data_IF_788774561663
#
_entry.id   IF_788774561663
#
_cell.length_a   1.000
_cell.length_b   1.000
_cell.length_c   1.000
_cell.angle_alpha   90.00
_cell.angle_beta   90.00
_cell.angle_gamma   90.00
#
_symmetry.space_group_name_H-M   'P 1'
#
loop_
_entity.id
_entity.type
_entity.pdbx_description
1 polymer ?
#
# COMPACT_ATOMS: atom_id res chain seq x y z
N UNK A 1 25.70 43.16 -20.25
CA UNK A 1 25.03 42.88 -21.59
C UNK A 1 23.77 42.41 -21.30
N UNK A 2 23.27 43.34 -20.48
CA UNK A 2 21.90 43.46 -22.02
C UNK A 2 20.64 42.51 -21.71
N UNK A 3 19.50 42.81 -21.44
CA UNK A 3 18.34 42.67 -21.25
C UNK A 3 17.28 42.33 -22.61
N UNK A 4 16.90 41.31 -22.67
CA UNK A 4 15.48 42.29 -23.37
C UNK A 4 14.45 40.69 -23.13
N UNK A 5 12.98 40.87 -22.66
CA UNK A 5 11.91 40.88 -22.60
C UNK A 5 11.23 41.67 -23.79
N UNK A 6 10.12 41.43 -24.44
CA UNK A 6 9.09 40.70 -24.52
C UNK A 6 8.44 41.24 -26.06
N UNK A 7 6.97 40.44 -26.67
CA UNK A 7 6.56 40.43 -27.32
C UNK A 7 5.16 39.75 -27.32
N UNK A 8 4.28 40.37 -27.06
CA UNK A 8 2.58 40.46 -27.03
C UNK A 8 2.45 40.48 -28.49
N UNK A 9 0.73 39.96 -28.35
CA UNK A 9 0.08 40.10 -29.31
C UNK A 9 -1.64 39.58 -28.70
N UNK A 10 -2.25 41.18 -29.08
CA UNK A 10 -3.73 40.82 -28.66
C UNK A 10 -4.51 40.80 -29.27
N UNK A 11 -5.76 40.27 -29.19
CA UNK A 11 -7.57 40.25 -29.96
C UNK A 11 -8.08 40.64 -28.88
N UNK A 12 -9.18 41.59 -29.28
CA UNK A 12 -10.38 41.49 -28.69
C UNK A 12 -11.56 41.64 -29.45
N UNK A 13 -12.86 41.19 -28.99
CA UNK A 13 -13.66 41.56 -28.05
C UNK A 13 -14.70 40.80 -28.73
N UNK A 14 -15.76 40.64 -27.59
CA UNK A 14 -17.47 40.53 -27.46
C UNK A 14 -18.18 39.44 -27.55
N UNK A 15 -18.77 39.25 -26.15
CA UNK A 15 -20.12 39.33 -25.93
C UNK A 15 -21.09 37.97 -26.52
N UNK A 16 -20.84 37.11 -25.59
CA UNK A 16 -22.78 36.45 -26.17
C UNK A 16 -22.62 35.25 -24.81
N UNK A 17 -23.79 35.68 -23.72
CA UNK A 17 -25.11 35.19 -23.35
C UNK A 17 -24.81 33.67 -22.79
N UNK A 18 -25.34 33.62 -21.49
CA UNK A 18 -25.36 32.39 -20.79
C UNK A 18 -26.28 31.33 -21.47
N UNK A 19 -26.74 29.91 -21.03
CA UNK A 19 -27.04 29.94 -19.60
C UNK A 19 -26.12 27.94 -19.26
N UNK A 20 -26.28 28.00 -18.08
CA UNK A 20 -26.39 26.69 -17.39
C UNK A 20 -25.91 25.21 -17.83
N UNK A 21 -24.47 24.78 -17.55
CA UNK A 21 -24.30 23.94 -17.55
C UNK A 21 -23.64 22.87 -16.20
N UNK A 22 -24.48 21.86 -15.62
CA UNK A 22 -24.00 21.60 -13.96
C UNK A 22 -22.26 20.88 -13.87
N UNK A 23 -21.43 21.85 -13.89
CA UNK A 23 -20.32 21.14 -13.29
C UNK A 23 -20.33 20.45 -11.92
N UNK A 24 -20.46 19.04 -12.34
CA UNK A 24 -20.03 17.93 -11.18
C UNK A 24 -18.55 18.33 -10.48
N UNK A 25 -18.98 19.14 -9.71
CA UNK A 25 -17.74 18.93 -8.70
C UNK A 25 -17.24 17.56 -8.68
N UNK A 26 -15.88 17.64 -9.17
CA UNK A 26 -15.00 16.56 -9.15
C UNK A 26 -14.18 16.44 -7.75
N UNK A 27 -15.21 16.35 -6.92
CA UNK A 27 -14.42 16.42 -5.40
C UNK A 27 -13.05 15.43 -5.91
N UNK A 28 -11.91 16.22 -5.85
CA UNK A 28 -10.64 15.41 -5.45
C UNK A 28 -10.96 15.26 -4.30
N UNK A 29 -11.21 13.80 -3.55
CA UNK A 29 -10.93 13.62 -2.27
C UNK A 29 -9.66 13.29 -2.32
N UNK A 30 -8.89 14.16 -1.80
CA UNK A 30 -7.42 14.20 -1.23
C UNK A 30 -7.84 13.32 0.31
N UNK A 31 -7.86 11.85 -0.20
CA UNK A 31 -7.80 11.23 0.60
C UNK A 31 -6.37 11.52 1.75
N UNK A 32 -6.38 12.08 2.90
CA UNK A 32 -4.86 11.91 3.79
C UNK A 32 -4.29 10.79 3.70
N UNK A 33 -3.52 10.25 3.06
CA UNK A 33 -2.74 9.34 3.27
C UNK A 33 -2.10 8.42 4.55
N UNK A 34 -2.96 8.85 5.54
CA UNK A 34 -2.66 8.49 7.25
C UNK A 34 -2.93 6.78 6.80
N UNK A 35 -2.33 6.14 7.35
CA UNK A 35 -2.22 4.64 7.66
C UNK A 35 -3.37 4.45 8.50
N UNK A 36 -4.04 3.30 7.96
CA UNK A 36 -5.56 2.73 8.77
C UNK A 36 -5.14 2.77 9.95
N UNK A 37 -6.10 2.97 11.04
CA UNK A 37 -6.01 2.39 12.56
C UNK A 37 -6.43 1.38 13.15
N UNK A 38 -5.52 0.74 13.82
CA UNK A 38 -5.29 -0.68 14.25
C UNK A 38 -7.37 -0.66 14.81
N UNK A 39 -7.87 0.07 15.39
CA UNK A 39 -9.34 -0.49 16.02
C UNK A 39 -9.95 -0.49 14.23
N UNK A 40 -10.01 1.03 13.41
CA UNK A 40 -10.64 0.71 12.09
C UNK A 40 -10.19 -1.26 11.46
N UNK A 41 -9.45 -1.44 11.27
CA UNK A 41 -8.83 -2.74 10.57
C UNK A 41 -9.28 -3.91 10.99
N UNK A 42 -9.42 -4.01 12.85
CA UNK A 42 -10.09 -4.77 13.14
C UNK A 42 -11.86 -4.94 13.31
N UNK A 43 -12.50 -3.51 13.28
CA UNK A 43 -13.67 -3.59 12.82
C UNK A 43 -14.35 -3.70 11.67
N UNK A 44 -12.99 -3.54 10.45
CA UNK A 44 -13.39 -4.27 9.01
C UNK A 44 -13.08 -5.69 8.96
N UNK A 45 -12.75 -5.96 9.69
CA UNK A 45 -12.52 -7.64 10.07
C UNK A 45 -11.28 -7.73 9.36
N UNK A 46 -10.48 -6.80 9.35
CA UNK A 46 -8.48 -7.30 8.51
C UNK A 46 -7.70 -7.94 9.55
N UNK A 47 -7.89 -7.44 10.43
CA UNK A 47 -6.78 -8.32 11.34
C UNK A 47 -7.78 -9.00 12.88
N UNK A 48 -8.01 -9.96 12.80
CA UNK A 48 -8.58 -10.82 13.77
C UNK A 48 -8.71 -9.83 15.43
N UNK A 49 -9.66 -9.94 16.21
CA UNK A 49 -10.24 -9.44 17.18
C UNK A 49 -9.39 -10.17 18.27
N UNK A 50 -8.54 -10.05 19.69
CA UNK A 50 -8.11 -10.93 20.58
C UNK A 50 -9.77 -11.67 21.19
N UNK A 51 -10.06 -12.32 20.93
CA UNK A 51 -10.79 -13.22 22.14
C UNK A 51 -9.87 -13.70 23.38
N UNK A 52 -8.67 -14.18 23.23
CA UNK A 52 -7.79 -13.48 24.55
C UNK A 52 -6.05 -12.79 23.88
N UNK A 53 -5.71 -12.34 24.48
CA UNK A 53 -4.35 -11.35 24.01
C UNK A 53 -4.09 -10.69 23.07
N UNK A 54 -3.15 -10.32 22.10
CA UNK A 54 -3.68 -9.56 21.65
C UNK A 54 -3.73 -9.39 19.77
N UNK A 55 -4.43 -8.71 19.07
CA UNK A 55 -4.67 -8.38 17.48
C UNK A 55 -4.18 -9.43 17.03
N UNK A 56 -4.00 -9.99 16.13
CA UNK A 56 -3.63 -11.24 15.02
C UNK A 56 -3.57 -11.40 13.37
N UNK A 57 -2.79 -11.94 12.87
CA UNK A 57 -3.08 -11.98 11.49
C UNK A 57 -2.63 -13.18 11.28
N UNK A 58 -3.08 -14.05 10.32
CA UNK A 58 -1.96 -15.29 9.63
C UNK A 58 -1.81 -14.60 8.56
N UNK A 59 -0.40 -15.28 8.23
CA UNK A 59 0.23 -14.57 6.90
C UNK A 59 0.79 -15.99 6.24
N UNK A 60 1.36 -15.92 5.11
CA UNK A 60 2.01 -16.66 4.34
C UNK A 60 3.99 -16.73 4.32
N UNK A 61 4.54 -17.90 5.31
CA UNK A 61 5.75 -17.62 5.73
C UNK A 61 6.34 -18.51 4.50
N UNK A 62 7.69 -17.83 3.39
CA UNK A 62 8.38 -18.77 2.82
C UNK A 62 9.90 -18.30 3.05
N UNK A 63 11.00 -18.81 2.78
CA UNK A 63 12.39 -18.23 2.75
C UNK A 63 13.30 -19.28 1.53
N UNK A 64 13.32 -18.45 1.00
CA UNK A 64 14.02 -19.44 -0.27
C UNK A 64 15.24 -19.79 0.21
N UNK A 65 16.25 -19.80 1.43
CA UNK A 65 16.80 -20.77 1.82
C UNK A 65 16.87 -21.99 2.56
N UNK A 66 14.84 -21.85 2.86
CA UNK A 66 14.84 -23.48 2.90
C UNK A 66 14.32 -24.05 1.84
N UNK A 67 14.85 -25.55 2.75
CA UNK A 67 15.63 -26.77 0.96
C UNK A 67 14.48 -26.81 0.80
N UNK A 68 13.42 -26.17 0.45
CA UNK A 68 11.74 -26.57 -0.34
C UNK A 68 10.94 -25.69 -0.56
N UNK A 69 11.36 -24.27 0.02
CA UNK A 69 10.40 -23.47 -0.94
C UNK A 69 9.21 -23.63 -0.18
N UNK A 70 8.55 -24.49 0.85
CA UNK A 70 7.46 -24.44 1.41
C UNK A 70 6.49 -23.44 2.53
N UNK A 71 5.67 -22.93 1.66
CA UNK A 71 4.47 -22.15 2.65
C UNK A 71 4.24 -22.55 3.72
N UNK A 72 4.71 -21.82 4.47
CA UNK A 72 3.95 -22.39 6.20
C UNK A 72 3.16 -20.88 6.39
N UNK A 73 2.42 -21.24 7.55
CA UNK A 73 1.24 -20.07 7.39
C UNK A 73 1.84 -20.02 9.18
N UNK A 74 1.82 -18.49 10.13
CA UNK A 74 2.11 -17.86 11.20
C UNK A 74 1.06 -17.25 11.35
N UNK A 75 1.13 -16.90 12.66
CA UNK A 75 0.46 -16.22 13.47
C UNK A 75 0.82 -14.83 13.68
N UNK A 76 1.20 -13.49 13.44
CA UNK A 76 1.47 -12.35 13.09
C UNK A 76 0.98 -11.73 14.65
N UNK A 77 1.28 -11.15 15.38
CA UNK A 77 0.63 -10.57 16.85
C UNK A 77 1.20 -8.85 16.73
N UNK A 78 0.21 -7.91 17.36
CA UNK A 78 0.02 -6.65 17.45
C UNK A 78 0.55 -6.13 18.26
N UNK A 79 1.75 -5.35 18.40
CA UNK A 79 3.16 -5.02 19.07
C UNK A 79 1.68 -4.19 20.48
N UNK A 80 1.72 -4.50 21.89
CA UNK A 80 0.82 -3.74 22.90
C UNK A 80 0.75 -2.41 22.82
N UNK A 81 2.17 -2.08 22.57
CA UNK A 81 2.60 -0.84 23.79
C UNK A 81 2.63 0.44 22.50
N UNK A 82 2.04 -0.07 21.23
CA UNK A 82 2.30 0.99 20.15
C UNK A 82 0.84 0.88 19.22
N UNK A 83 -0.22 1.93 19.99
CA UNK A 83 -1.23 2.05 19.41
C UNK A 83 -2.03 1.75 18.08
N UNK A 84 -0.80 2.96 17.41
CA UNK A 84 -0.89 3.41 15.49
C UNK A 84 -0.26 2.06 14.78
N UNK A 85 0.23 0.91 15.13
CA UNK A 85 1.01 0.32 14.86
C UNK A 85 0.01 -1.09 13.85
N UNK A 86 0.00 -1.21 13.18
CA UNK A 86 -1.35 -2.67 12.63
C UNK A 86 0.14 -3.38 12.40
N UNK A 87 -0.68 -4.81 12.84
CA UNK A 87 0.26 -6.27 12.07
C UNK A 87 -0.54 -6.32 10.77
N UNK A 88 0.69 -6.22 9.34
CA UNK A 88 0.03 -7.23 8.87
C UNK A 88 0.81 -8.62 8.11
N UNK A 89 0.68 -8.65 6.72
CA UNK A 89 1.62 -9.63 5.87
C UNK A 89 2.52 -8.84 4.62
N UNK A 90 3.77 -9.22 4.05
CA UNK A 90 4.33 -8.82 3.13
C UNK A 90 4.82 -9.95 2.30
N UNK A 91 5.08 -9.56 0.81
CA UNK A 91 6.06 -10.50 0.01
C UNK A 91 6.86 -9.14 -0.57
N UNK A 92 7.66 -10.17 -0.85
CA UNK A 92 8.93 -9.93 -1.49
C UNK A 92 9.30 -10.89 -2.85
N UNK A 93 9.65 -10.54 -3.89
CA UNK A 93 9.71 -11.58 -5.28
C UNK A 93 10.27 -10.80 -6.02
N UNK A 94 11.03 -11.56 -7.01
CA UNK A 94 11.79 -11.01 -8.50
C UNK A 94 11.08 -12.11 -9.28
N UNK A 95 12.06 -12.03 -10.98
CA UNK A 95 11.62 -12.53 -12.04
C UNK A 95 11.92 -13.63 -12.30
N UNK A 96 13.32 -13.80 -11.43
CA UNK A 96 14.32 -14.68 -11.73
C UNK A 96 14.22 -16.01 -10.66
N UNK A 97 14.26 -15.57 -9.25
CA UNK A 97 14.18 -16.30 -8.23
C UNK A 97 12.62 -16.33 -7.76
N UNK A 98 11.77 -16.30 -8.29
CA UNK A 98 10.16 -16.30 -7.78
C UNK A 98 10.16 -15.57 -6.27
N UNK A 99 9.62 -16.74 -5.64
CA UNK A 99 9.24 -15.71 -3.88
C UNK A 99 10.39 -15.96 -3.19
N UNK A 100 11.20 -14.76 -2.80
CA UNK A 100 12.26 -14.54 -2.15
C UNK A 100 12.10 -14.80 -0.67
N UNK A 101 10.72 -14.01 -0.15
CA UNK A 101 10.48 -13.83 1.28
C UNK A 101 9.05 -13.78 1.72
N UNK A 102 8.36 -14.04 2.25
CA UNK A 102 6.38 -13.88 2.43
C UNK A 102 6.99 -13.64 4.37
N UNK A 103 6.53 -13.17 4.87
CA UNK A 103 6.20 -12.51 6.08
C UNK A 103 5.45 -11.85 6.54
N UNK A 104 5.58 -11.77 8.42
CA UNK A 104 5.12 -10.56 9.32
C UNK A 104 5.20 -9.50 9.14
N UNK A 105 4.80 -8.34 8.37
CA UNK A 105 4.66 -6.96 8.56
C UNK A 105 4.87 -6.18 9.88
N UNK A 106 5.37 -5.93 10.67
CA UNK A 106 5.54 -4.97 11.30
C UNK A 106 5.52 -3.29 11.28
N UNK A 107 5.13 -2.59 11.59
CA UNK A 107 5.59 -0.98 10.71
C UNK A 107 7.10 -0.28 11.28
N UNK A 108 7.35 -0.95 12.07
CA UNK A 108 8.59 -0.48 13.05
C UNK A 108 9.85 -0.91 12.23
N UNK A 109 9.71 -2.09 11.29
CA UNK A 109 11.30 -2.53 10.61
C UNK A 109 11.12 -1.03 9.50
N UNK A 110 12.19 -1.02 9.62
CA UNK A 110 12.63 0.26 8.92
C UNK A 110 12.99 0.31 7.68
N UNK A 111 13.09 -0.81 6.92
CA UNK A 111 12.63 -0.81 5.45
C UNK A 111 11.44 -0.67 5.44
N UNK A 112 10.43 -0.77 5.92
CA UNK A 112 9.07 -0.35 5.35
C UNK A 112 8.42 0.93 6.26
N UNK A 113 9.08 1.58 6.85
CA UNK A 113 8.37 2.56 7.20
C UNK A 113 8.49 3.76 5.86
N UNK A 114 7.13 3.92 5.79
CA UNK A 114 6.35 4.72 4.11
C UNK A 114 5.59 4.10 4.00
N UNK A 115 4.93 2.69 3.98
CA UNK A 115 4.47 2.32 3.07
C UNK A 115 3.06 2.17 3.79
N UNK A 116 1.61 2.62 2.82
CA UNK A 116 0.40 2.28 2.92
C UNK A 116 -0.01 1.19 2.71
N UNK A 117 0.28 -0.11 3.68
CA UNK A 117 -0.09 -1.36 3.42
C UNK A 117 -1.45 -1.43 2.42
N UNK A 118 -1.93 -2.38 1.84
CA UNK A 118 -3.23 -2.33 1.06
C UNK A 118 -3.92 -3.18 1.73
N UNK A 119 -5.80 -3.13 2.17
CA UNK A 119 -6.14 -4.13 2.44
C UNK A 119 -6.95 -4.61 1.67
N UNK A 120 -7.28 -5.93 2.39
CA UNK A 120 -7.41 -7.19 1.50
C UNK A 120 -5.54 -7.77 0.46
N UNK A 121 -5.99 -7.93 -0.89
CA UNK A 121 -4.67 -8.37 -2.00
C UNK A 121 -3.21 -7.61 -1.39
N UNK A 122 -2.43 -8.07 -1.45
CA UNK A 122 -0.64 -7.85 -1.56
C UNK A 122 -1.00 -7.44 -3.08
N UNK A 123 -0.72 -6.18 -3.04
CA UNK A 123 -0.42 -5.52 -4.94
C UNK A 123 0.79 -4.95 -4.23
N UNK A 124 1.55 -5.31 -5.76
CA UNK A 124 2.95 -4.53 -5.89
C UNK A 124 2.82 -2.69 -5.22
N UNK A 125 3.57 -2.53 -4.19
CA UNK A 125 3.44 -1.44 -4.11
C UNK A 125 4.50 -0.30 -4.22
N UNK A 126 5.46 -1.23 -4.59
CA UNK A 126 7.00 -0.38 -5.28
C UNK A 126 8.00 -1.93 -5.13
N UNK A 127 9.18 -1.06 -6.13
CA UNK A 127 10.06 -2.05 -6.26
C UNK A 127 11.29 -1.60 -5.31
N UNK A 128 11.74 -3.27 -4.93
CA UNK A 128 12.56 -2.79 -3.45
C UNK A 128 14.55 -2.93 -4.55
N UNK A 129 15.09 -2.34 -4.25
CA UNK A 129 16.36 -2.19 -5.80
C UNK A 129 15.55 -2.38 -6.96
N UNK A 130 16.43 -2.37 -7.99
CA UNK A 130 16.16 -2.20 -9.51
C UNK A 130 15.18 -3.56 -9.88
N UNK A 131 15.31 -5.06 -9.18
CA UNK A 131 14.64 -6.12 -9.85
C UNK A 131 13.84 -6.53 -8.58
N UNK A 132 13.69 -6.30 -7.31
CA UNK A 132 12.56 -6.96 -6.47
C UNK A 132 11.11 -6.26 -6.78
N UNK A 133 10.49 -6.57 -6.48
CA UNK A 133 8.93 -6.21 -5.96
C UNK A 133 8.44 -6.77 -4.91
N UNK A 134 8.01 -5.76 -4.28
CA UNK A 134 7.24 -5.93 -3.09
C UNK A 134 6.00 -5.64 -2.76
N UNK A 135 5.37 -5.80 -1.37
CA UNK A 135 3.92 -5.22 -1.24
C UNK A 135 3.84 -6.04 0.37
N UNK A 136 2.93 -4.65 0.91
CA UNK A 136 2.52 -5.13 2.14
C UNK A 136 0.72 -4.98 2.59
N UNK A 137 0.17 -5.95 3.01
CA UNK A 137 -1.22 -6.11 2.99
C UNK A 137 -1.93 -6.65 4.66
N UNK A 138 -3.09 -6.13 4.82
CA UNK A 138 -3.73 -6.40 5.75
C UNK A 138 -4.94 -7.79 5.25
N UNK A 139 -4.61 -8.65 6.62
CA UNK A 139 -5.80 -10.13 6.49
C UNK A 139 -5.28 -11.05 6.15
N UNK A 140 -5.72 -12.28 6.95
CA UNK A 140 -5.34 -13.26 6.99
C UNK A 140 -4.92 -13.89 5.55
N UNK A 141 -4.02 -14.37 5.15
CA UNK A 141 -3.08 -14.77 3.91
C UNK A 141 -2.92 -13.93 3.22
N UNK A 142 -3.38 -12.47 3.22
CA UNK A 142 -3.53 -11.74 2.05
C UNK A 142 -2.27 -11.78 1.42
N UNK A 143 -0.96 -11.77 1.82
CA UNK A 143 0.55 -12.45 0.75
C UNK A 143 0.56 -13.43 0.35
N UNK A 144 -0.08 -14.61 0.23
CA UNK A 144 -0.22 -15.76 -0.91
C UNK A 144 -0.10 -15.32 -2.04
N UNK A 145 -0.74 -14.61 -2.80
CA UNK A 145 -0.54 -14.50 -4.05
C UNK A 145 -0.63 -13.01 -4.30
N UNK A 146 0.78 -12.51 -4.14
CA UNK A 146 1.24 -10.99 -4.80
C UNK A 146 1.01 -10.31 -6.07
N UNK A 147 -0.15 -9.35 -6.85
CA UNK A 147 0.19 -8.79 -7.76
C UNK A 147 0.53 -8.18 -8.33
N UNK A 148 1.25 -7.70 -9.63
CA UNK A 148 1.77 -6.86 -10.15
C UNK A 148 1.08 -6.73 -11.23
N UNK A 149 0.26 -5.17 -11.18
CA UNK A 149 -0.43 -4.61 -12.04
C UNK A 149 0.81 -3.57 -13.12
N UNK A 150 2.09 -3.99 -13.26
CA UNK A 150 2.54 -3.26 -14.28
C UNK A 150 2.96 -4.33 -15.48
N UNK A 151 2.34 -5.47 -15.34
CA UNK A 151 2.54 -6.62 -16.28
C UNK A 151 1.71 -7.31 -17.45
N UNK A 152 0.65 -6.41 -16.98
CA UNK A 152 -0.35 -6.46 -18.31
C UNK A 152 -0.44 -6.16 -19.09
#
# INVERSE_FOLDING_TARGET
STCRRPSSSSFSSSLLSSPSTMTTRSESRSTSMTPPSRSKLIEEGFIRKPETGHPRVTCVIRNHKEPRGMAKLEECYAIPQVSEVSVGCFALWNETEGYLHQGCSNQHDVAFRGDNCQKGACIKSRMVAKEFKYCCCYGDECNANPIDLGSL
#
